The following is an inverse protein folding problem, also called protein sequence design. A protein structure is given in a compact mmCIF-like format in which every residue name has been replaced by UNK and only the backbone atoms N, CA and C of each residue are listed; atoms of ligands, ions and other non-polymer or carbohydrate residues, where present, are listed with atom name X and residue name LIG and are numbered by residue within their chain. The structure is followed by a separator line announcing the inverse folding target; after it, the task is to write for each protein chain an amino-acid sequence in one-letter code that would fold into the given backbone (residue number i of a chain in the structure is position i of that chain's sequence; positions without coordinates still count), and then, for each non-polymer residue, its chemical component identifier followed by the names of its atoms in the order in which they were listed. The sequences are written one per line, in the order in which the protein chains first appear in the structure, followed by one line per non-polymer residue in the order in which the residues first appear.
data_IF_302566702773
#
_entry.id   IF_302566702773
#
_cell.length_a   1.000
_cell.length_b   1.000
_cell.length_c   1.000
_cell.angle_alpha   90.00
_cell.angle_beta   90.00
_cell.angle_gamma   90.00
#
_symmetry.space_group_name_H-M   'P 1'
#
loop_
_entity.id
_entity.type
_entity.pdbx_description
1 polymer ?
#
# COMPACT_ATOMS: atom_id res chain seq x y z
N UNK A 1 9.43 10.69 -13.35
CA UNK A 1 8.09 10.64 -12.84
C UNK A 1 8.28 10.89 -11.49
N UNK A 2 7.69 12.24 -10.89
CA UNK A 2 7.84 12.42 -9.56
C UNK A 2 6.43 11.81 -8.81
N UNK A 3 6.61 10.59 -8.09
CA UNK A 3 5.60 9.97 -7.50
C UNK A 3 4.89 11.85 -7.23
N UNK A 4 3.26 11.77 -6.91
CA UNK A 4 2.57 12.97 -6.37
C UNK A 4 2.79 12.63 -4.65
N UNK A 5 2.39 13.71 -4.22
CA UNK A 5 2.72 13.91 -2.60
C UNK A 5 1.44 12.65 -2.02
N UNK A 6 0.67 12.89 -2.45
CA UNK A 6 -0.69 11.51 -2.41
C UNK A 6 -0.35 10.12 -2.28
N UNK A 7 0.53 10.52 -3.99
CA UNK A 7 0.84 8.70 -3.75
C UNK A 7 1.76 8.26 -2.64
N UNK A 8 2.65 8.83 -2.25
CA UNK A 8 3.37 8.97 -1.07
C UNK A 8 2.83 8.56 -0.12
N UNK A 9 1.74 9.04 0.46
CA UNK A 9 0.78 9.22 1.56
C UNK A 9 0.00 7.86 1.48
N UNK A 10 -0.54 7.55 0.22
CA UNK A 10 -1.50 6.29 0.10
C UNK A 10 -0.27 4.97 0.81
N UNK A 11 0.87 5.07 -0.14
CA UNK A 11 1.89 3.69 0.28
C UNK A 11 2.20 4.12 1.09
N UNK A 12 2.47 4.79 2.08
CA UNK A 12 3.04 5.05 3.44
C UNK A 12 1.80 4.25 4.51
N UNK A 13 0.45 4.62 4.28
CA UNK A 13 -0.55 3.97 4.83
C UNK A 13 -0.74 2.75 4.50
N UNK A 14 -0.39 2.05 3.43
CA UNK A 14 -0.93 0.54 3.11
C UNK A 14 0.71 -0.01 4.03
N UNK A 15 1.89 0.62 3.85
CA UNK A 15 2.83 -0.24 4.64
C UNK A 15 2.20 0.14 5.91
N UNK A 16 1.91 0.74 6.39
CA UNK A 16 1.75 0.73 8.02
C UNK A 16 0.71 -0.04 8.40
N UNK A 17 0.00 -0.33 7.61
CA UNK A 17 -1.37 -1.00 7.48
C UNK A 17 -0.77 -2.73 7.34
N UNK A 18 -0.04 -2.96 6.71
CA UNK A 18 0.81 -4.38 6.07
C UNK A 18 1.57 -4.59 7.40
N UNK A 19 2.62 -3.48 8.12
CA UNK A 19 3.69 -3.81 9.02
C UNK A 19 3.20 -3.90 10.24
N UNK A 20 2.63 -2.81 10.80
CA UNK A 20 2.01 -2.13 11.82
C UNK A 20 1.13 -2.59 12.42
N UNK A 21 0.42 -3.03 11.60
CA UNK A 21 -1.24 -3.38 12.27
C UNK A 21 -1.49 -5.22 11.79
N UNK A 22 -0.28 -5.41 11.07
CA UNK A 22 -0.35 -6.79 10.26
C UNK A 22 -1.41 -7.20 9.85
N UNK A 23 -2.58 -6.57 9.26
CA UNK A 23 -3.16 -6.48 8.45
C UNK A 23 -2.72 -7.57 7.37
N UNK A 24 -3.85 -8.07 6.73
CA UNK A 24 -3.79 -9.18 5.28
C UNK A 24 -4.08 -8.09 3.95
N UNK A 25 -3.10 -8.40 2.90
CA UNK A 25 -2.98 -7.47 1.57
C UNK A 25 -5.12 -7.40 1.18
N UNK A 26 -5.64 -8.47 1.49
CA UNK A 26 -7.18 -7.72 1.19
C UNK A 26 -8.00 -6.75 2.28
N UNK A 27 -7.34 -7.43 3.42
CA UNK A 27 -8.12 -6.32 4.58
C UNK A 27 -7.21 -4.54 4.23
N UNK A 28 -6.17 -4.57 3.94
CA UNK A 28 -5.44 -3.15 3.74
C UNK A 28 -6.28 -2.72 2.34
N UNK A 29 -6.14 -3.67 1.38
CA UNK A 29 -7.12 -2.98 0.16
C UNK A 29 -8.43 -2.22 0.69
N UNK A 30 -9.24 -3.03 1.23
CA UNK A 30 -10.72 -2.55 1.65
C UNK A 30 -10.13 -1.20 2.82
N UNK A 31 -9.08 -1.34 3.61
CA UNK A 31 -8.94 -0.36 4.38
C UNK A 31 -8.69 1.06 4.01
N UNK A 32 -8.13 0.77 2.50
CA UNK A 32 -7.69 2.28 1.84
C UNK A 32 -8.81 2.68 0.93
N UNK A 33 -9.87 2.08 1.04
CA UNK A 33 -10.90 3.38 0.91
C UNK A 33 -11.84 4.18 2.09
N UNK A 34 -11.24 3.56 3.24
CA UNK A 34 -11.90 4.56 4.38
C UNK A 34 -10.99 5.54 4.61
N UNK A 35 -9.92 5.50 4.16
CA UNK A 35 -8.87 6.70 4.20
C UNK A 35 -8.36 7.54 2.68
N UNK A 36 -8.37 6.82 1.55
CA UNK A 36 -8.78 7.57 0.27
C UNK A 36 -9.93 7.59 -0.52
N UNK A 37 -11.04 7.92 -0.63
CA UNK A 37 -12.55 7.62 -0.94
C UNK A 37 -12.54 7.98 -2.28
N UNK A 38 -12.11 8.37 -3.50
CA UNK A 38 -11.02 9.28 -4.58
C UNK A 38 -10.07 7.69 -5.16
N UNK A 39 -9.61 6.74 -4.42
CA UNK A 39 -8.97 5.73 -4.83
C UNK A 39 -9.28 4.30 -5.65
N UNK A 40 -9.19 4.67 -6.66
CA UNK A 40 -9.28 3.49 -7.54
C UNK A 40 -9.54 2.06 -6.87
N UNK A 41 -10.14 1.02 -7.07
CA UNK A 41 -9.96 -0.39 -6.71
C UNK A 41 -8.86 -0.44 -7.12
N UNK A 42 -8.69 -0.78 -8.48
CA UNK A 42 -7.46 -1.21 -8.82
C UNK A 42 -5.78 -0.34 -8.21
N UNK A 43 -6.17 1.12 -7.97
CA UNK A 43 -4.78 1.90 -7.51
C UNK A 43 -4.75 1.23 -6.50
N UNK A 44 -5.63 0.94 -5.14
CA UNK A 44 -6.17 0.10 -3.83
C UNK A 44 -4.94 -1.03 -3.91
N UNK A 45 -5.55 -1.93 -5.18
CA UNK A 45 -4.57 -3.01 -5.36
C UNK A 45 -3.53 -3.10 -5.70
N UNK A 46 -2.91 -2.19 -6.71
CA UNK A 46 -1.57 -1.48 -6.87
C UNK A 46 -0.68 -0.96 -5.74
N UNK A 47 -1.55 -0.06 -4.87
CA UNK A 47 -0.82 0.07 -3.88
C UNK A 47 -0.18 -0.42 -2.35
N UNK A 48 -1.32 -1.97 -2.42
CA UNK A 48 -1.08 -2.60 -1.24
C UNK A 48 -0.07 -3.66 -1.98
N UNK A 49 0.15 -3.95 -3.25
CA UNK A 49 0.96 -5.11 -3.30
C UNK A 49 2.40 -4.08 -3.68
N UNK A 50 2.79 -2.93 -3.98
CA UNK A 50 3.71 -2.22 -4.01
C UNK A 50 4.36 -2.04 -2.19
N UNK A 51 2.96 -1.56 -1.24
CA UNK A 51 3.71 -1.64 0.25
C UNK A 51 4.04 -2.85 0.67
N UNK A 52 3.38 -4.51 0.38
CA UNK A 52 3.57 -5.45 0.41
C UNK A 52 5.29 -5.85 0.02
N UNK A 53 5.38 -5.92 -1.30
CA UNK A 53 6.66 -5.60 -2.09
C UNK A 53 7.99 -5.15 -0.88
N UNK A 54 8.04 -3.54 -0.50
CA UNK A 54 8.12 -3.12 0.50
C UNK A 54 8.88 -3.40 1.49
N UNK A 55 7.52 -4.23 2.26
CA UNK A 55 7.61 -5.03 3.50
C UNK A 55 8.23 -5.87 3.72
N UNK A 56 7.78 -6.94 2.85
CA UNK A 56 8.53 -8.39 2.52
C UNK A 56 9.78 -8.32 1.44
N UNK A 57 10.28 -7.57 0.70
CA UNK A 57 10.69 -7.30 -0.55
C UNK A 57 12.72 -7.26 0.13
N UNK A 58 12.84 -7.92 1.06
CA UNK A 58 14.38 -8.00 1.29
C UNK A 58 14.37 -9.33 0.25
N UNK A 59 14.06 -9.30 -0.87
CA UNK A 59 14.74 -10.13 -1.93
C UNK A 59 14.87 -9.89 -3.25
N UNK A 60 15.68 -9.14 -3.65
CA UNK A 60 16.19 -9.17 -4.70
C UNK A 60 17.63 -8.69 -5.02
N UNK A 61 18.35 -8.89 -4.20
CA UNK A 61 19.84 -9.40 -3.98
C UNK A 61 20.02 -10.55 -3.26
N UNK A 62 20.38 -11.90 -4.25
CA UNK A 62 21.57 -12.14 -4.36
C UNK A 62 21.16 -13.26 -5.19
#
# INVERSE_FOLDING_TARGET
MRSTPVDSTILHKAIFLLRDCHESEQQVVDRLKDYFPTLSHHDRERYTSEAWDMVHGKHAEI
#
